data_IF_572804011596
#
_entry.id   IF_572804011596
#
_cell.length_a   1.000
_cell.length_b   1.000
_cell.length_c   1.000
_cell.angle_alpha   90.00
_cell.angle_beta   90.00
_cell.angle_gamma   90.00
#
_symmetry.space_group_name_H-M   'P 1'
#
loop_
_entity.id
_entity.type
_entity.pdbx_description
1 polymer ?
#
# COMPACT_ATOMS: atom_id res chain seq x y z
N UNK A 1 -24.36 -26.14 -14.27
CA UNK A 1 -23.09 -26.20 -13.74
C UNK A 1 -22.24 -25.29 -14.38
N UNK A 2 -22.00 -24.24 -14.19
CA UNK A 2 -20.84 -22.84 -15.02
C UNK A 2 -19.73 -23.39 -14.46
N UNK A 3 -18.76 -23.84 -15.31
CA UNK A 3 -17.06 -24.24 -15.01
C UNK A 3 -16.27 -23.33 -15.97
N UNK A 4 -15.72 -22.03 -15.51
CA UNK A 4 -14.77 -21.96 -16.12
C UNK A 4 -13.50 -21.62 -16.39
N UNK A 5 -12.81 -22.12 -17.68
CA UNK A 5 -11.53 -22.15 -17.97
C UNK A 5 -10.55 -21.45 -17.86
N UNK A 6 -9.74 -20.74 -17.08
CA UNK A 6 -8.85 -19.49 -16.94
C UNK A 6 -7.81 -20.45 -17.63
N UNK A 7 -7.43 -18.94 -18.52
CA UNK A 7 -5.49 -19.73 -19.00
C UNK A 7 -5.10 -18.85 -18.99
N UNK A 8 -4.12 -18.98 -18.03
CA UNK A 8 -3.24 -18.17 -17.91
C UNK A 8 -1.85 -18.66 -18.32
N UNK A 9 -0.78 -17.85 -19.15
CA UNK A 9 -0.01 -18.30 -19.67
C UNK A 9 0.29 -19.81 -19.68
N UNK A 10 -0.78 -20.54 -20.39
CA UNK A 10 -0.54 -22.01 -21.10
C UNK A 10 -1.06 -22.95 -19.91
N UNK A 11 -1.32 -22.48 -18.68
CA UNK A 11 -2.30 -23.02 -17.26
C UNK A 11 -3.57 -23.11 -17.66
N UNK A 12 -4.18 -23.95 -17.91
CA UNK A 12 -5.44 -23.72 -17.50
C UNK A 12 -5.99 -24.62 -16.62
N UNK A 13 -6.29 -23.68 -15.55
CA UNK A 13 -7.33 -24.24 -14.29
C UNK A 13 -8.94 -23.94 -14.87
N UNK A 14 -9.75 -25.31 -14.00
CA UNK A 14 -11.25 -25.14 -14.71
C UNK A 14 -11.40 -24.51 -12.82
N UNK A 15 -12.05 -23.60 -12.70
CA UNK A 15 -12.73 -23.05 -11.79
C UNK A 15 -14.09 -23.38 -11.87
N UNK A 16 -14.67 -23.79 -10.62
CA UNK A 16 -15.95 -23.96 -10.36
C UNK A 16 -16.91 -22.88 -9.77
N UNK A 17 -17.48 -22.45 -10.63
CA UNK A 17 -17.95 -21.03 -10.06
C UNK A 17 -19.28 -20.83 -9.33
N UNK A 18 -19.72 -22.53 -8.56
CA UNK A 18 -20.85 -22.73 -7.45
C UNK A 18 -19.76 -22.12 -6.16
N UNK A 19 -18.46 -22.18 -5.70
CA UNK A 19 -17.79 -21.44 -4.58
C UNK A 19 -17.42 -20.39 -4.50
N UNK A 20 -17.34 -19.78 -6.12
CA UNK A 20 -16.61 -18.50 -6.45
C UNK A 20 -17.93 -17.05 -6.57
N UNK A 21 -19.18 -17.24 -6.87
CA UNK A 21 -20.19 -15.92 -6.33
C UNK A 21 -20.39 -16.35 -4.60
N UNK A 22 -19.36 -16.38 -3.76
CA UNK A 22 -19.17 -15.65 -2.92
C UNK A 22 -19.56 -13.89 -3.06
N UNK A 23 -20.79 -13.15 -2.24
CA UNK A 23 -20.53 -11.52 -1.76
C UNK A 23 -19.48 -11.66 -0.84
N UNK A 24 -18.50 -11.53 -1.36
CA UNK A 24 -17.39 -10.83 -0.07
C UNK A 24 -17.79 -10.40 0.31
N UNK A 25 -18.12 -10.60 1.69
CA UNK A 25 -18.37 -9.30 2.25
C UNK A 25 -17.35 -9.00 3.38
N UNK A 26 -16.65 -8.02 3.48
CA UNK A 26 -15.75 -7.25 3.88
C UNK A 26 -15.81 -6.28 5.24
N UNK A 27 -15.45 -6.49 6.52
CA UNK A 27 -15.51 -5.54 7.36
C UNK A 27 -14.56 -4.94 7.73
N UNK A 28 -14.27 -4.18 8.44
CA UNK A 28 -12.95 -2.89 9.03
C UNK A 28 -12.18 -4.30 10.03
N UNK A 29 -10.66 -4.37 9.27
CA UNK A 29 -9.77 -5.22 9.90
C UNK A 29 -10.02 -6.83 8.97
N UNK A 30 -10.42 -6.87 8.13
CA UNK A 30 -10.19 -8.05 7.18
C UNK A 30 -8.67 -8.17 6.26
N UNK A 31 -8.56 -9.16 6.28
CA UNK A 31 -7.11 -9.46 5.29
C UNK A 31 -7.23 -9.22 4.05
N UNK A 32 -7.26 -8.72 3.03
CA UNK A 32 -7.18 -8.30 1.96
C UNK A 32 -5.38 -8.52 1.04
N UNK A 33 -5.92 -9.33 -0.39
CA UNK A 33 -4.78 -8.97 -1.39
C UNK A 33 -5.62 -7.64 -2.34
N UNK A 34 -3.97 -6.84 -2.43
CA UNK A 34 -4.47 -5.76 -3.15
C UNK A 34 -3.85 -5.84 -4.43
N UNK A 35 -4.81 -6.06 -5.94
CA UNK A 35 -4.12 -5.90 -7.02
C UNK A 35 -3.82 -4.58 -7.39
N UNK A 36 -3.13 -4.02 -8.23
CA UNK A 36 -2.89 -2.52 -8.54
C UNK A 36 -1.96 -2.19 -9.85
N UNK A 37 -2.73 -2.22 -10.95
CA UNK A 37 -1.80 -1.76 -12.20
C UNK A 37 -1.10 -0.58 -11.80
N UNK A 38 0.17 -1.00 -12.35
CA UNK A 38 1.72 0.11 -12.43
C UNK A 38 1.78 0.81 -14.07
N UNK A 39 2.67 0.87 -14.22
CA UNK A 39 2.98 1.40 -15.44
C UNK A 39 2.68 0.59 -16.41
N UNK A 40 2.17 0.74 -17.38
CA UNK A 40 1.94 -0.17 -19.01
C UNK A 40 0.72 -1.14 -18.31
N UNK A 41 1.24 -2.11 -19.10
CA UNK A 41 0.00 -3.63 -18.68
C UNK A 41 0.37 -4.62 -17.61
N UNK A 42 1.41 -3.75 -16.39
CA UNK A 42 1.49 -4.50 -15.47
C UNK A 42 1.16 -4.12 -14.14
N UNK A 43 0.79 -5.56 -13.12
CA UNK A 43 -0.17 -5.60 -12.33
C UNK A 43 0.91 -6.03 -10.86
N UNK A 44 0.77 -5.34 -9.69
CA UNK A 44 1.25 -6.16 -8.61
C UNK A 44 0.21 -6.00 -7.61
N UNK A 45 0.57 -7.39 -6.89
CA UNK A 45 -0.68 -8.04 -5.84
C UNK A 45 0.29 -7.56 -4.14
N UNK A 46 -0.43 -6.69 -3.58
CA UNK A 46 0.20 -6.07 -2.45
C UNK A 46 -0.60 -6.62 -1.18
N UNK A 47 -0.28 -6.98 0.11
CA UNK A 47 -1.12 -7.63 1.54
C UNK A 47 -1.53 -6.30 2.11
N UNK A 48 -2.97 -6.14 2.03
CA UNK A 48 -3.88 -5.27 2.62
C UNK A 48 -4.68 -5.17 3.88
N UNK A 49 -4.88 -4.40 4.58
CA UNK A 49 -6.06 -4.43 5.06
C UNK A 49 -6.97 -3.61 5.06
N UNK A 50 -8.70 -4.08 5.09
CA UNK A 50 -9.47 -2.65 5.15
C UNK A 50 -9.55 -2.34 6.00
N UNK A 51 -9.09 -0.78 5.45
CA UNK A 51 -8.96 0.48 7.23
C UNK A 51 -10.31 1.54 7.14
N UNK A 52 -11.05 1.07 6.60
CA UNK A 52 -12.35 1.73 6.53
C UNK A 52 -13.37 1.64 5.76
N UNK A 53 -14.61 1.74 5.97
CA UNK A 53 -15.84 2.58 4.88
C UNK A 53 -16.15 3.82 5.22
N UNK A 54 -16.18 4.58 3.93
CA UNK A 54 -16.59 6.28 3.70
C UNK A 54 -18.37 5.92 2.97
N UNK A 55 -19.07 6.03 3.71
CA UNK A 55 -20.29 6.36 3.25
C UNK A 55 -20.86 7.07 2.60
N UNK A 56 -20.31 7.83 1.96
CA UNK A 56 -20.63 8.78 0.85
C UNK A 56 -21.77 8.93 0.42
N UNK A 57 -22.71 9.42 0.31
CA UNK A 57 -24.14 9.31 -0.36
C UNK A 57 -24.28 9.09 -1.70
N UNK A 58 -23.44 9.46 -2.49
CA UNK A 58 -23.49 8.84 -3.98
C UNK A 58 -22.31 8.40 -4.33
N UNK A 59 -21.21 7.69 -3.80
CA UNK A 59 -19.87 7.16 -3.54
C UNK A 59 -19.78 6.33 -2.51
N UNK A 60 -20.23 5.37 -2.12
CA UNK A 60 -19.28 4.75 -0.69
C UNK A 60 -18.13 4.29 -1.51
N UNK A 61 -17.29 4.30 -0.26
CA UNK A 61 -16.01 3.99 -0.66
C UNK A 61 -15.13 2.98 0.04
N UNK A 62 -14.67 2.26 0.13
CA UNK A 62 -13.70 1.24 0.71
C UNK A 62 -12.36 1.75 1.11
N UNK A 63 -11.97 2.30 1.88
CA UNK A 63 -10.45 2.33 2.50
C UNK A 63 -9.54 1.35 2.35
N UNK A 64 -8.38 1.12 1.70
CA UNK A 64 -7.66 -0.31 2.17
C UNK A 64 -5.84 0.22 2.28
N UNK A 65 -5.18 0.08 3.50
CA UNK A 65 -4.44 0.14 3.56
C UNK A 65 -3.27 -1.02 2.89
N UNK A 66 -2.21 -0.88 2.20
CA UNK A 66 -1.64 -2.32 1.72
C UNK A 66 -0.22 -2.28 2.13
N UNK A 67 0.88 -2.92 2.04
CA UNK A 67 1.74 -2.60 2.47
C UNK A 67 2.79 -2.78 0.76
N UNK A 68 3.65 -1.62 0.07
CA UNK A 68 4.47 -1.90 -0.67
C UNK A 68 5.81 -2.14 0.07
N UNK A 69 6.37 -3.41 -0.07
CA UNK A 69 7.41 -3.93 0.15
C UNK A 69 8.73 -3.94 -1.03
N UNK A 70 9.81 -3.25 -0.53
CA UNK A 70 10.92 -3.67 -1.75
C UNK A 70 12.18 -4.56 -0.83
N UNK A 71 13.29 -4.88 -1.55
CA UNK A 71 14.48 -4.87 -0.96
C UNK A 71 15.06 -3.92 0.13
N UNK A 72 14.87 -2.44 0.10
CA UNK A 72 14.98 -1.47 1.13
C UNK A 72 14.11 -0.59 1.21
N UNK A 73 12.96 -0.89 1.07
CA UNK A 73 11.88 0.13 1.94
C UNK A 73 10.14 -0.68 2.15
N UNK A 74 9.68 -0.60 2.98
CA UNK A 74 8.44 -1.15 3.15
C UNK A 74 7.53 0.37 3.92
N UNK A 75 6.62 0.55 2.79
CA UNK A 75 6.14 1.89 2.48
C UNK A 75 4.50 1.44 3.01
N UNK A 76 3.65 1.80 4.23
CA UNK A 76 2.52 1.90 4.24
C UNK A 76 1.55 2.57 3.69
N UNK A 77 0.96 2.12 2.42
CA UNK A 77 0.01 2.85 1.43
C UNK A 77 -1.57 3.26 1.62
N UNK A 78 -2.46 3.53 1.34
CA UNK A 78 -3.65 3.77 1.85
C UNK A 78 -4.37 3.98 -0.13
N UNK A 79 -5.44 3.26 -0.10
CA UNK A 79 -6.14 2.94 -1.70
C UNK A 79 -7.28 3.47 -1.03
N UNK A 80 -8.44 3.81 -1.99
CA UNK A 80 -9.61 4.01 -2.32
C UNK A 80 -10.41 3.55 -3.32
N UNK A 81 -11.46 2.48 -3.26
CA UNK A 81 -11.82 1.85 -4.24
C UNK A 81 -13.74 1.73 -3.82
N UNK A 82 -13.91 2.26 -5.21
CA UNK A 82 -15.17 2.86 -5.24
C UNK A 82 -15.76 2.05 -6.58
N UNK A 83 -16.97 2.41 -6.83
CA UNK A 83 -17.91 1.87 -8.02
C UNK A 83 -16.96 2.37 -9.30
N UNK A 84 -16.59 3.57 -9.08
CA UNK A 84 -15.83 3.90 -10.48
C UNK A 84 -14.06 3.85 -10.42
N UNK A 85 -13.95 2.92 -9.73
CA UNK A 85 -12.33 2.61 -9.45
C UNK A 85 -11.72 1.53 -10.85
N UNK A 86 -11.07 1.74 -11.56
CA UNK A 86 -10.74 0.28 -12.57
C UNK A 86 -9.56 -0.60 -12.41
N UNK A 87 -8.17 0.33 -11.88
CA UNK A 87 -7.27 0.35 -11.90
C UNK A 87 -6.78 -0.92 -10.58
N UNK A 88 -7.41 -0.82 -9.78
CA UNK A 88 -7.41 -1.34 -8.21
C UNK A 88 -8.46 -2.57 -8.39
N UNK A 89 -8.01 -3.73 -7.72
CA UNK A 89 -9.27 -4.97 -7.32
C UNK A 89 -8.48 -5.43 -5.84
N UNK A 90 -9.42 -5.97 -5.23
CA UNK A 90 -9.04 -6.73 -4.28
C UNK A 90 -9.88 -8.13 -3.93
N UNK A 91 -9.54 -8.84 -3.23
CA UNK A 91 -9.76 -10.30 -2.72
C UNK A 91 -9.58 -10.72 -1.49
N UNK A 92 -9.93 -11.67 -0.93
CA UNK A 92 -10.12 -11.99 0.58
C UNK A 92 -8.62 -12.79 0.43
N UNK A 93 -7.84 -12.28 1.91
CA UNK A 93 -6.05 -13.14 1.66
C UNK A 93 -6.62 -13.84 2.90
N UNK A 94 -5.70 -15.56 2.28
CA UNK A 94 -5.46 -16.05 3.66
C UNK A 94 -3.96 -16.00 4.15
N UNK A 95 -3.82 -16.63 5.72
CA UNK A 95 -2.68 -16.63 6.17
C UNK A 95 -1.71 -16.83 5.76
N UNK A 96 -1.73 -17.61 4.80
CA UNK A 96 -0.77 -17.92 3.75
C UNK A 96 0.08 -16.83 2.87
N UNK A 97 -0.96 -15.96 2.79
CA UNK A 97 -0.54 -14.87 1.27
C UNK A 97 0.17 -13.56 2.25
N UNK A 98 0.58 -13.82 3.25
CA UNK A 98 1.50 -12.36 3.53
C UNK A 98 3.22 -13.50 3.34
N UNK A 99 3.53 -12.83 2.67
CA UNK A 99 5.05 -12.95 2.17
C UNK A 99 6.33 -12.49 2.92
N UNK A 100 5.98 -11.56 3.78
CA UNK A 100 6.90 -10.94 4.41
C UNK A 100 6.65 -11.34 6.22
N UNK A 101 7.60 -11.33 7.19
CA UNK A 101 7.43 -11.49 8.35
C UNK A 101 7.53 -10.07 9.23
N UNK A 102 7.15 -10.34 10.19
CA UNK A 102 6.64 -8.88 10.25
C UNK A 102 8.02 -7.86 10.80
N UNK A 103 8.88 -8.79 11.94
CA UNK A 103 10.06 -8.07 11.78
C UNK A 103 11.01 -7.47 10.81
N UNK A 104 10.98 -7.71 9.80
CA UNK A 104 11.76 -7.48 8.39
C UNK A 104 11.11 -6.37 7.94
N UNK A 105 10.14 -6.03 7.87
CA UNK A 105 9.25 -4.67 7.99
C UNK A 105 9.56 -3.77 8.88
N UNK A 106 9.11 -4.10 10.42
CA UNK A 106 10.13 -3.32 11.30
C UNK A 106 10.84 -2.43 11.15
N UNK A 107 11.99 -3.51 10.84
CA UNK A 107 13.62 -3.27 10.02
C UNK A 107 13.79 -2.23 9.48
N UNK A 108 12.77 -2.75 8.59
CA UNK A 108 13.38 -1.20 7.29
C UNK A 108 12.67 -0.22 7.53
N UNK A 109 11.28 -0.01 8.20
CA UNK A 109 10.97 0.83 8.58
C UNK A 109 12.01 1.79 10.29
N UNK A 110 12.44 1.16 10.90
CA UNK A 110 13.45 1.49 11.56
C UNK A 110 14.42 2.64 10.92
N UNK A 111 15.23 1.59 9.75
CA UNK A 111 16.04 2.51 9.39
C UNK A 111 15.89 3.43 8.82
N UNK A 112 14.58 3.52 7.79
CA UNK A 112 14.20 4.46 6.97
C UNK A 112 13.68 5.86 8.42
N UNK A 113 13.01 5.60 9.38
CA UNK A 113 13.76 6.67 10.46
C UNK A 113 14.94 7.41 11.34
N UNK A 114 15.38 6.45 10.96
CA UNK A 114 16.88 6.83 11.38
C UNK A 114 17.32 7.39 10.69
N UNK A 115 17.29 7.48 9.71
CA UNK A 115 18.44 7.94 8.37
C UNK A 115 17.64 9.16 8.41
N UNK A 116 15.91 9.39 8.24
CA UNK A 116 15.56 10.81 8.30
C UNK A 116 15.73 11.50 9.64
N UNK A 117 16.15 11.10 10.76
CA UNK A 117 16.52 11.83 11.59
C UNK A 117 17.74 12.29 11.54
N UNK A 118 18.69 11.32 10.83
CA UNK A 118 20.26 12.30 10.73
C UNK A 118 20.05 13.28 9.23
N UNK A 119 18.88 12.84 7.96
CA UNK A 119 19.14 14.38 7.51
C UNK A 119 18.46 15.76 8.16
N UNK A 120 17.65 15.36 9.10
CA UNK A 120 16.77 16.92 10.02
C UNK A 120 18.11 17.18 10.81
N UNK A 121 19.17 16.35 11.29
CA UNK A 121 19.88 16.71 11.74
C UNK A 121 21.04 18.01 11.30
N UNK A 122 21.35 17.23 10.15
CA UNK A 122 22.13 18.06 9.24
C UNK A 122 21.36 19.12 8.62
N UNK A 123 20.38 19.47 8.07
CA UNK A 123 19.69 20.66 7.69
C UNK A 123 19.22 21.34 9.26
N UNK A 124 19.57 21.20 10.36
CA UNK A 124 19.64 21.97 11.61
C UNK A 124 20.91 22.41 12.08
N UNK A 125 21.67 21.94 11.27
CA UNK A 125 23.01 22.21 11.86
C UNK A 125 23.65 23.12 10.66
N UNK A 126 22.95 23.08 9.33
CA UNK A 126 23.60 23.64 8.20
C UNK A 126 22.21 25.64 8.72
N UNK A 127 21.59 25.44 8.96
CA UNK A 127 20.34 26.46 9.60
C UNK A 127 20.57 27.41 10.30
N UNK A 128 21.80 26.30 11.29
CA UNK A 128 22.73 27.23 12.72
C UNK A 128 23.24 28.01 11.90
N UNK A 129 24.49 27.33 11.23
CA UNK A 129 25.63 27.63 10.26
C UNK A 129 25.06 28.91 9.96
N UNK A 130 23.99 28.91 8.84
CA UNK A 130 24.03 30.17 8.52
C UNK A 130 23.13 31.40 9.34
N UNK A 131 22.40 31.10 10.19
CA UNK A 131 22.45 32.14 11.45
C UNK A 131 23.42 32.99 11.89
N UNK A 132 24.39 31.50 12.27
CA UNK A 132 25.61 32.36 12.78
C UNK A 132 26.76 33.23 12.25
N UNK A 133 26.92 32.35 10.89
CA UNK A 133 27.86 33.43 9.70
C UNK A 133 26.88 34.13 8.58
N UNK A 134 25.80 34.15 8.33
CA UNK A 134 25.20 34.59 7.58
C UNK A 134 24.19 35.67 8.09
N UNK A 135 23.70 35.56 9.08
CA UNK A 135 22.93 36.40 9.77
C UNK A 135 23.09 37.70 9.90
N UNK A 136 25.00 37.95 10.11
CA UNK A 136 25.84 39.16 9.80
C UNK A 136 25.43 40.20 8.76
N UNK A 137 24.54 39.37 7.48
CA UNK A 137 25.17 40.39 6.15
C UNK A 137 23.12 40.49 6.04
N UNK A 138 22.33 40.04 7.11
CA UNK A 138 20.75 40.36 6.84
C UNK A 138 20.30 41.67 8.50
N UNK A 139 21.11 42.01 9.33
CA UNK A 139 21.32 43.00 10.00
C UNK A 139 21.72 43.86 9.39
N UNK A 140 20.25 44.95 8.77
CA UNK A 140 21.14 46.13 8.09
C UNK A 140 19.25 47.10 9.15
N UNK A 141 20.21 48.08 9.69
CA UNK A 141 19.66 49.36 10.20
C UNK A 141 19.94 50.43 9.03
#
# INVERSE_FOLDING_TARGET
MEKQIIEIKGVKMEVDLREATTIETFKVGDKVKVLIKRYSDNYNVYSGIIAGFVMFKELPTIVVAYLETSYNSAELKFTNINSKTEDIEIAAATDFDIPWEKANVLEVMDKAIEKKKEEVRDLEMKKDYFLKCFGKFFSVE
#
